data_IF_611187669521
#
_entry.id   IF_611187669521
#
_cell.length_a   1.000
_cell.length_b   1.000
_cell.length_c   1.000
_cell.angle_alpha   90.00
_cell.angle_beta   90.00
_cell.angle_gamma   90.00
#
_symmetry.space_group_name_H-M   'P 1'
#
loop_
_entity.id
_entity.type
_entity.pdbx_description
1 polymer ?
#
# COMPACT_ATOMS: atom_id res chain seq x y z
N UNK A 1 -4.48 10.01 13.77
CA UNK A 1 -5.34 9.11 13.86
C UNK A 1 -5.27 7.84 13.14
N UNK A 2 -4.99 6.18 13.75
CA UNK A 2 -5.10 5.29 13.13
C UNK A 2 -6.41 4.60 13.25
N UNK A 3 -6.72 4.40 12.32
CA UNK A 3 -8.40 3.32 12.08
C UNK A 3 -8.28 2.58 13.38
N UNK A 4 -6.91 1.84 14.29
CA UNK A 4 -7.28 1.04 15.42
C UNK A 4 -8.29 1.65 16.59
N UNK A 5 -7.95 3.12 16.57
CA UNK A 5 -8.39 3.22 17.33
C UNK A 5 -10.01 3.95 16.95
N UNK A 6 -10.63 3.57 15.97
CA UNK A 6 -11.55 3.41 15.85
C UNK A 6 -12.36 2.27 16.56
N UNK A 7 -13.03 1.94 18.06
CA UNK A 7 -13.60 0.80 18.43
C UNK A 7 -15.18 0.07 17.48
N UNK A 8 -15.25 -0.76 17.97
CA UNK A 8 -16.42 -1.49 17.80
C UNK A 8 -17.44 -0.46 17.83
N UNK A 9 -19.22 -0.16 16.90
CA UNK A 9 -19.82 0.28 16.88
C UNK A 9 -19.82 2.07 16.51
N UNK A 10 -18.47 2.51 16.02
CA UNK A 10 -18.29 3.52 16.06
C UNK A 10 -19.02 4.46 14.47
N UNK A 11 -19.61 4.92 14.46
CA UNK A 11 -19.55 6.07 13.33
C UNK A 11 -18.92 6.68 12.76
N UNK A 12 -18.53 6.82 11.36
CA UNK A 12 -17.34 7.30 10.34
C UNK A 12 -17.76 8.25 9.45
N UNK A 13 -17.56 9.17 9.34
CA UNK A 13 -17.95 10.34 7.95
C UNK A 13 -17.28 9.58 6.80
N UNK A 14 -17.76 9.21 5.81
CA UNK A 14 -16.36 9.09 4.56
C UNK A 14 -17.14 10.14 3.42
N UNK A 15 -15.74 11.05 2.90
CA UNK A 15 -15.92 11.51 1.53
C UNK A 15 -15.41 11.20 0.75
N UNK A 16 -16.21 11.26 -0.52
CA UNK A 16 -15.27 10.80 -1.37
C UNK A 16 -15.06 11.60 -3.04
N UNK A 17 -14.05 11.43 -3.37
CA UNK A 17 -14.08 12.84 -4.46
C UNK A 17 -13.45 12.18 -5.97
N UNK A 18 -14.32 12.09 -7.21
CA UNK A 18 -13.98 11.53 -8.41
C UNK A 18 -13.49 12.59 -9.38
N UNK A 19 -11.97 12.23 -9.70
CA UNK A 19 -11.83 13.41 -11.13
C UNK A 19 -11.21 12.81 -12.29
N UNK A 20 -11.12 13.23 -13.28
CA UNK A 20 -10.59 12.91 -14.89
C UNK A 20 -9.00 13.37 -14.68
N UNK A 21 -7.93 12.63 -14.60
CA UNK A 21 -6.96 13.60 -15.63
C UNK A 21 -6.07 12.85 -16.87
N UNK A 22 -5.85 13.74 -17.21
CA UNK A 22 -5.59 13.37 -19.32
C UNK A 22 -7.08 12.89 -19.53
N UNK A 23 -8.00 12.74 -19.16
CA UNK A 23 -9.19 11.79 -20.12
C UNK A 23 -9.09 10.88 -19.97
N UNK A 24 -7.92 9.87 -19.46
CA UNK A 24 -7.94 9.04 -19.57
C UNK A 24 -8.00 7.81 -18.08
N UNK A 25 -7.31 8.81 -17.00
CA UNK A 25 -7.03 8.02 -15.74
C UNK A 25 -8.32 8.78 -14.84
N UNK A 26 -8.85 8.35 -13.97
CA UNK A 26 -9.63 8.12 -12.75
C UNK A 26 -8.68 8.47 -11.64
N UNK A 27 -8.71 9.97 -10.74
CA UNK A 27 -8.73 9.43 -9.49
C UNK A 27 -9.58 9.88 -8.59
N UNK A 28 -9.61 8.45 -7.75
CA UNK A 28 -10.63 8.67 -6.55
C UNK A 28 -10.04 8.76 -4.80
N UNK A 29 -10.48 10.12 -4.21
CA UNK A 29 -9.67 10.33 -2.75
C UNK A 29 -11.04 9.70 -2.10
N UNK A 30 -10.76 9.05 -0.72
CA UNK A 30 -11.47 8.55 -0.02
C UNK A 30 -10.94 9.38 1.23
N UNK A 31 -11.44 9.86 2.04
CA UNK A 31 -11.26 10.45 3.47
C UNK A 31 -12.70 9.90 4.47
N UNK A 32 -11.79 8.97 5.73
CA UNK A 32 -12.71 8.94 6.61
C UNK A 32 -12.40 9.54 8.08
N UNK A 33 -13.36 10.37 7.89
CA UNK A 33 -13.18 11.49 9.23
C UNK A 33 -13.81 11.21 10.56
N UNK A 34 -13.87 11.85 11.84
CA UNK A 34 -13.96 11.32 12.73
C UNK A 34 -15.48 12.36 12.71
N UNK A 35 -16.80 11.86 12.72
CA UNK A 35 -18.30 11.87 12.67
C UNK A 35 -18.29 13.56 13.53
N UNK A 36 -17.92 13.63 14.61
CA UNK A 36 -17.90 14.48 15.72
C UNK A 36 -16.75 16.00 15.17
N UNK A 37 -16.27 15.97 14.11
CA UNK A 37 -15.79 16.87 13.22
C UNK A 37 -16.94 17.33 12.39
N UNK A 38 -17.20 19.14 13.39
CA UNK A 38 -18.29 19.81 12.49
C UNK A 38 -18.19 19.71 11.06
N UNK A 39 -18.95 19.62 10.07
CA UNK A 39 -19.19 19.14 8.48
C UNK A 39 -18.07 20.64 8.13
N UNK A 40 -18.91 21.84 8.43
CA UNK A 40 -18.34 23.34 8.45
C UNK A 40 -16.72 23.45 8.37
N UNK A 41 -16.07 22.64 9.79
CA UNK A 41 -14.68 22.46 9.84
C UNK A 41 -14.15 21.66 9.22
N UNK A 42 -14.27 21.23 7.82
CA UNK A 42 -13.75 20.24 6.98
C UNK A 42 -13.20 20.64 5.72
N UNK A 43 -11.99 21.41 5.99
CA UNK A 43 -11.15 22.02 4.84
C UNK A 43 -11.88 21.42 3.66
N UNK A 44 -11.50 21.86 2.34
CA UNK A 44 -11.37 21.35 0.95
C UNK A 44 -10.02 20.82 0.66
N UNK A 45 -9.99 19.21 -0.03
CA UNK A 45 -8.79 18.71 -0.05
C UNK A 45 -8.79 18.86 -1.62
N UNK A 46 -7.64 19.60 -2.15
CA UNK A 46 -7.35 19.85 -3.61
C UNK A 46 -6.00 19.54 -3.94
N UNK A 47 -5.30 19.56 -2.65
CA UNK A 47 -3.87 19.20 -3.57
C UNK A 47 -3.01 17.95 -2.77
N UNK A 48 -1.73 17.52 -2.79
CA UNK A 48 -1.44 16.39 -2.28
C UNK A 48 -1.21 16.91 -0.65
N UNK A 49 -0.71 18.18 -0.23
CA UNK A 49 -0.42 18.99 0.38
C UNK A 49 -1.34 18.94 1.69
N UNK A 50 -2.93 19.23 1.39
CA UNK A 50 -4.11 19.19 2.32
C UNK A 50 -4.09 17.72 2.83
N UNK A 51 -3.60 16.70 2.37
CA UNK A 51 -3.56 15.44 2.40
C UNK A 51 -2.49 14.70 3.65
N UNK A 52 -1.89 15.53 3.29
CA UNK A 52 -0.34 15.48 4.61
C UNK A 52 -0.67 15.59 5.90
N UNK A 53 -1.93 17.35 6.02
CA UNK A 53 -2.17 17.87 6.80
C UNK A 53 -3.42 17.10 7.50
N UNK A 54 -4.06 16.24 7.00
CA UNK A 54 -5.19 15.40 7.28
C UNK A 54 -5.06 14.80 8.72
N UNK A 55 -5.86 14.53 9.76
CA UNK A 55 -5.50 13.99 10.68
C UNK A 55 -6.50 12.47 11.07
N UNK A 56 -7.59 12.61 9.70
CA UNK A 56 -7.76 11.19 9.67
C UNK A 56 -7.68 10.36 8.86
N UNK A 57 -7.69 9.21 8.54
CA UNK A 57 -7.75 7.98 7.24
C UNK A 57 -7.70 8.12 6.19
N UNK A 58 -7.02 7.77 5.04
CA UNK A 58 -7.51 8.19 3.73
C UNK A 58 -6.97 7.13 2.54
N UNK A 59 -7.71 7.33 1.35
CA UNK A 59 -7.13 6.35 0.51
C UNK A 59 -7.17 7.20 -0.68
N UNK A 60 -6.18 7.22 -1.48
CA UNK A 60 -6.06 8.04 -3.00
C UNK A 60 -5.68 6.91 -3.81
N UNK A 61 -6.35 6.83 -5.03
CA UNK A 61 -6.20 5.39 -5.96
C UNK A 61 -6.47 6.43 -7.68
N UNK A 62 -5.17 6.28 -8.27
CA UNK A 62 -5.40 6.72 -9.73
C UNK A 62 -5.49 5.14 -10.35
N UNK A 63 -6.79 5.10 -11.52
CA UNK A 63 -6.85 3.94 -11.83
C UNK A 63 -7.05 4.67 -13.71
N UNK A 64 -6.92 3.49 -14.15
CA UNK A 64 -6.79 3.72 -15.46
C UNK A 64 -8.17 2.80 -16.35
N UNK A 65 -8.74 3.45 -17.49
CA UNK A 65 -9.41 2.02 -17.97
C UNK A 65 -8.50 1.82 -19.13
N UNK A 66 -8.75 0.41 -19.08
CA UNK A 66 -7.70 -0.52 -19.80
C UNK A 66 -8.37 -1.13 -20.80
N UNK A 67 -8.19 -1.77 -22.32
CA UNK A 67 -8.27 -2.61 -23.28
C UNK A 67 -7.29 -3.59 -23.24
N UNK A 68 -7.98 -4.93 -23.08
CA UNK A 68 -7.30 -6.12 -23.85
C UNK A 68 -6.60 -6.13 -24.94
N UNK A 69 -5.55 -6.22 -25.28
CA UNK A 69 -5.32 -6.23 -26.76
C UNK A 69 -4.78 -7.98 -27.22
N UNK A 70 -5.89 -8.40 -27.05
CA UNK A 70 -5.62 -9.92 -27.29
C UNK A 70 -5.23 -11.23 -26.41
N UNK A 71 -4.87 -10.35 -25.00
CA UNK A 71 -4.15 -11.24 -23.81
C UNK A 71 -3.87 -10.65 -22.99
N UNK A 72 -3.81 -10.54 -21.69
CA UNK A 72 -4.04 -10.19 -20.20
C UNK A 72 -2.53 -9.58 -20.80
N UNK A 73 -1.13 -9.66 -21.24
CA UNK A 73 -0.28 -9.35 -20.90
C UNK A 73 0.47 -8.20 -22.19
N UNK A 74 -0.67 -7.78 -22.74
CA UNK A 74 -1.35 -6.66 -24.07
C UNK A 74 -2.24 -5.36 -23.42
N UNK A 75 -1.97 -4.92 -22.46
CA UNK A 75 -3.16 -3.65 -22.30
C UNK A 75 -3.22 -2.16 -22.54
N UNK A 76 -4.01 -2.18 -22.89
CA UNK A 76 -3.59 -0.14 -23.47
C UNK A 76 -5.01 0.15 -22.82
N UNK A 77 -4.25 1.75 -22.71
CA UNK A 77 -5.19 2.73 -21.74
C UNK A 77 -6.15 3.51 -22.83
N UNK A 78 -7.29 2.96 -22.72
CA UNK A 78 -8.31 4.03 -23.55
C UNK A 78 -9.26 4.95 -22.39
N UNK A 79 -9.89 5.87 -23.35
CA UNK A 79 -10.69 6.75 -22.77
C UNK A 79 -11.80 6.57 -23.01
N UNK A 80 -12.78 5.75 -22.00
CA UNK A 80 -14.11 5.82 -22.14
C UNK A 80 -15.35 6.77 -22.36
N UNK A 81 -16.10 6.51 -23.85
CA UNK A 81 -17.15 7.74 -24.40
C UNK A 81 -17.88 7.83 -23.24
N UNK A 82 -18.38 8.92 -23.22
CA UNK A 82 -19.20 9.40 -22.06
C UNK A 82 -18.31 10.15 -20.86
N UNK A 83 -17.38 9.18 -20.90
CA UNK A 83 -16.60 9.40 -19.39
C UNK A 83 -16.47 10.52 -18.55
N UNK A 84 -16.60 11.69 -19.93
CA UNK A 84 -16.40 13.04 -19.21
C UNK A 84 -17.65 13.85 -18.96
N UNK A 85 -18.73 13.65 -19.05
CA UNK A 85 -19.90 14.13 -19.06
C UNK A 85 -20.09 13.93 -17.36
N UNK A 86 -19.82 15.54 -16.47
CA UNK A 86 -20.13 15.23 -15.46
C UNK A 86 -19.40 15.47 -14.25
N UNK A 87 -18.23 14.59 -14.72
CA UNK A 87 -16.97 14.74 -14.12
C UNK A 87 -15.94 15.55 -14.23
N UNK A 88 -15.51 16.39 -13.16
CA UNK A 88 -14.44 17.30 -13.16
C UNK A 88 -13.18 16.86 -13.20
N UNK A 89 -12.65 17.28 -14.33
CA UNK A 89 -10.93 17.29 -14.70
C UNK A 89 -9.82 17.72 -14.33
N UNK A 90 -9.25 17.28 -13.32
CA UNK A 90 -7.86 17.80 -12.45
C UNK A 90 -7.16 18.90 -14.01
N UNK A 91 -7.27 19.93 -13.05
CA UNK A 91 -6.23 20.88 -13.49
C UNK A 91 -4.54 20.81 -13.24
N UNK A 92 -4.20 20.00 -12.14
CA UNK A 92 -2.54 19.33 -11.91
C UNK A 92 -2.43 18.11 -11.66
N UNK A 93 -1.65 17.86 -11.37
CA UNK A 93 -1.04 16.45 -11.52
C UNK A 93 -1.74 15.43 -10.48
N UNK A 94 -2.06 14.63 -10.61
CA UNK A 94 -3.00 13.76 -9.69
C UNK A 94 -2.01 13.25 -8.34
N UNK A 95 -2.55 12.65 -7.33
CA UNK A 95 -2.01 12.59 -6.23
C UNK A 95 -1.06 11.40 -5.92
N UNK A 96 -1.78 10.11 -6.84
CA UNK A 96 -1.43 9.25 -7.40
C UNK A 96 -0.89 9.10 -8.64
N UNK A 97 0.81 9.68 -8.97
CA UNK A 97 1.19 10.16 -10.18
C UNK A 97 1.55 8.71 -10.87
N UNK A 98 1.00 8.31 -11.98
CA UNK A 98 2.11 7.98 -13.27
C UNK A 98 3.79 7.85 -13.23
N UNK A 99 4.14 8.63 -12.97
CA UNK A 99 5.60 9.14 -12.70
C UNK A 99 6.29 8.56 -11.63
N UNK A 100 5.57 8.72 -10.65
CA UNK A 100 6.09 8.13 -9.19
C UNK A 100 5.81 5.72 -9.71
N UNK A 101 5.07 5.63 -10.48
CA UNK A 101 5.11 4.66 -10.82
C UNK A 101 5.99 4.09 -12.16
N UNK A 102 6.62 4.73 -12.56
CA UNK A 102 7.25 5.04 -13.45
C UNK A 102 8.81 4.80 -13.06
N UNK A 103 9.49 5.52 -11.95
CA UNK A 103 10.31 5.62 -11.05
C UNK A 103 10.66 3.85 -10.33
N UNK A 104 9.33 3.84 -9.83
CA UNK A 104 9.20 2.63 -8.96
C UNK A 104 9.47 1.60 -10.08
N UNK A 105 9.20 1.66 -11.01
CA UNK A 105 8.98 0.34 -11.96
C UNK A 105 10.81 0.04 -12.78
N UNK A 106 11.46 1.11 -12.58
CA UNK A 106 12.95 1.21 -12.87
C UNK A 106 13.64 0.71 -11.85
N UNK A 107 13.09 0.71 -10.52
CA UNK A 107 13.45 0.01 -8.91
C UNK A 107 14.23 0.83 -8.20
N UNK A 108 13.72 2.46 -8.69
CA UNK A 108 14.35 3.61 -8.14
C UNK A 108 13.31 3.66 -6.57
N UNK A 109 13.66 3.64 -5.70
CA UNK A 109 13.13 3.47 -4.76
C UNK A 109 12.67 5.29 -4.03
N UNK A 110 11.25 5.47 -4.50
CA UNK A 110 10.94 6.88 -3.83
C UNK A 110 10.91 6.59 -2.37
N UNK A 111 11.70 6.99 -1.45
CA UNK A 111 11.55 6.58 0.27
C UNK A 111 9.83 7.07 0.01
N UNK A 112 9.08 6.08 1.40
CA UNK A 112 8.03 6.78 1.77
C UNK A 112 8.31 7.81 2.84
N UNK A 113 8.14 9.11 2.40
CA UNK A 113 8.90 10.52 2.94
C UNK A 113 9.14 10.63 4.07
N UNK A 114 10.47 10.07 4.18
CA UNK A 114 10.70 11.29 5.22
C UNK A 114 11.89 9.73 6.51
N UNK A 115 11.65 8.75 6.31
CA UNK A 115 11.62 7.98 7.15
C UNK A 115 12.90 6.76 7.12
N UNK A 116 13.41 7.02 5.72
CA UNK A 116 14.43 6.02 4.98
C UNK A 116 15.64 5.87 5.96
N UNK A 117 15.93 7.62 6.34
CA UNK A 117 17.32 7.79 7.05
C UNK A 117 17.46 6.98 7.96
N UNK A 118 18.56 6.12 8.36
CA UNK A 118 18.88 5.12 9.22
C UNK A 118 18.06 3.73 9.49
N UNK A 119 17.43 3.07 8.39
CA UNK A 119 16.69 1.92 8.17
C UNK A 119 17.56 1.02 8.25
N UNK A 120 17.82 -0.17 9.02
CA UNK A 120 18.94 -1.28 9.24
C UNK A 120 17.40 -2.53 8.67
N UNK A 121 18.28 -3.09 7.07
CA UNK A 121 17.75 -3.95 6.38
C UNK A 121 17.43 -5.30 7.34
N UNK A 122 16.86 -5.89 7.30
CA UNK A 122 16.53 -7.44 7.53
C UNK A 122 16.80 -8.63 7.01
N UNK A 123 17.80 -8.98 6.91
CA UNK A 123 18.35 -10.48 6.35
C UNK A 123 17.97 -11.11 6.33
N UNK A 124 17.21 -11.93 4.87
CA UNK A 124 16.36 -12.85 5.28
C UNK A 124 17.52 -14.48 5.28
N UNK A 125 16.83 -15.36 6.40
CA UNK A 125 17.61 -16.59 6.08
C UNK A 125 17.32 -17.12 4.70
N UNK A 126 16.28 -17.09 3.77
CA UNK A 126 16.35 -17.57 2.77
C UNK A 126 15.64 -16.67 1.91
N UNK A 127 16.36 -16.27 0.83
CA UNK A 127 16.87 -15.65 -0.32
C UNK A 127 15.97 -16.32 -1.31
N UNK A 128 14.74 -16.48 -1.55
CA UNK A 128 13.44 -16.81 -2.76
C UNK A 128 12.70 -16.25 -2.87
N UNK A 129 11.78 -16.40 -3.71
CA UNK A 129 10.89 -15.39 -3.79
C UNK A 129 10.09 -16.81 -3.55
N UNK A 130 8.70 -16.31 -2.72
CA UNK A 130 6.98 -16.61 -2.39
C UNK A 130 6.67 -16.77 -3.53
N UNK A 131 6.47 -18.09 -3.58
CA UNK A 131 5.49 -18.02 -4.75
C UNK A 131 4.13 -18.24 -4.08
N UNK A 132 3.15 -17.69 -5.50
CA UNK A 132 1.56 -17.93 -5.63
C UNK A 132 1.24 -18.03 -6.27
N UNK A 133 0.24 -19.64 -6.66
CA UNK A 133 -0.37 -19.82 -7.68
C UNK A 133 -1.70 -19.42 -7.94
N UNK A 134 -2.03 -18.31 -8.79
CA UNK A 134 -3.27 -17.93 -9.62
C UNK A 134 -3.99 -18.94 -8.98
N UNK A 135 -5.60 -18.66 -8.50
CA UNK A 135 -6.68 -19.35 -8.48
C UNK A 135 -7.86 -18.49 -8.82
N UNK A 136 -7.94 -18.85 -10.27
CA UNK A 136 -8.64 -18.08 -11.29
C UNK A 136 -10.51 -17.92 -10.65
N UNK A 137 -10.83 -18.79 -9.68
CA UNK A 137 -11.95 -18.70 -8.97
C UNK A 137 -12.29 -17.23 -8.04
N UNK A 138 -11.01 -17.17 -7.29
CA UNK A 138 -10.82 -16.01 -6.40
C UNK A 138 -10.07 -14.78 -6.77
N UNK A 139 -8.79 -14.78 -7.82
CA UNK A 139 -8.34 -13.73 -8.08
C UNK A 139 -8.80 -13.54 -9.51
N UNK A 140 -9.40 -13.68 -10.11
CA UNK A 140 -9.91 -13.07 -11.72
C UNK A 140 -11.26 -12.60 -11.14
N UNK A 141 -11.61 -11.19 -12.01
CA UNK A 141 -12.45 -10.66 -12.56
C UNK A 141 -13.17 -11.26 -13.39
N UNK A 142 -14.84 -10.92 -13.73
CA UNK A 142 -15.26 -11.36 -14.63
C UNK A 142 -14.58 -10.97 -16.12
N UNK A 143 -13.68 -10.20 -16.01
CA UNK A 143 -13.30 -10.35 -17.85
C UNK A 143 -11.62 -11.12 -17.70
N UNK A 144 -11.58 -12.02 -16.62
CA UNK A 144 -10.47 -12.85 -16.69
C UNK A 144 -8.45 -12.18 -16.46
N UNK A 145 -9.16 -11.13 -15.41
CA UNK A 145 -7.69 -10.39 -15.44
C UNK A 145 -8.06 -10.49 -13.73
N UNK A 146 -6.54 -10.27 -13.33
CA UNK A 146 -6.68 -10.62 -11.52
C UNK A 146 -7.10 -9.31 -11.09
N UNK A 147 -7.65 -9.60 -10.34
CA UNK A 147 -8.70 -8.18 -9.83
C UNK A 147 -7.61 -7.32 -8.89
N UNK A 148 -7.67 -6.30 -8.98
CA UNK A 148 -6.22 -5.30 -8.35
C UNK A 148 -6.48 -5.48 -6.86
N UNK A 149 -7.66 -6.02 -6.47
CA UNK A 149 -7.35 -6.17 -4.80
C UNK A 149 -7.17 -7.42 -4.05
N UNK A 150 -6.81 -8.33 -4.92
CA UNK A 150 -5.64 -9.33 -5.16
C UNK A 150 -4.06 -9.22 -5.23
N UNK A 151 -3.79 -8.47 -6.10
CA UNK A 151 -2.74 -7.97 -5.66
C UNK A 151 -2.30 -7.64 -4.46
N UNK A 152 -3.32 -6.95 -3.73
CA UNK A 152 -2.90 -6.46 -1.71
C UNK A 152 -3.00 -7.59 -1.40
N UNK A 153 -3.78 -8.83 -1.28
CA UNK A 153 -4.08 -9.95 -0.85
C UNK A 153 -2.77 -10.97 -1.34
N UNK A 154 -2.12 -11.21 -2.30
CA UNK A 154 -0.75 -11.58 -2.50
C UNK A 154 0.07 -11.03 -1.79
N UNK A 155 0.24 -9.65 -1.84
CA UNK A 155 1.59 -8.77 -1.29
C UNK A 155 1.76 -9.16 0.47
N UNK A 156 0.02 -9.16 1.02
CA UNK A 156 0.21 -10.02 2.53
C UNK A 156 0.39 -10.79 2.40
N UNK A 157 0.24 -11.88 1.92
CA UNK A 157 0.62 -13.15 1.59
C UNK A 157 2.17 -13.26 2.13
N UNK A 158 2.92 -12.74 1.07
CA UNK A 158 4.18 -12.63 0.86
C UNK A 158 4.93 -12.12 1.88
N UNK A 159 4.29 -10.75 2.99
CA UNK A 159 4.74 -10.10 3.71
C UNK A 159 5.01 -11.59 4.69
N UNK A 160 3.00 -11.50 5.09
CA UNK A 160 3.30 -12.96 6.52
C UNK A 160 4.13 -14.16 6.47
N UNK A 161 4.13 -14.28 5.10
CA UNK A 161 5.13 -16.00 4.72
C UNK A 161 6.99 -15.24 4.92
N UNK A 162 6.95 -14.26 4.48
CA UNK A 162 8.66 -13.75 5.01
C UNK A 162 8.62 -13.53 6.83
N UNK A 163 7.90 -12.96 7.33
CA UNK A 163 7.98 -12.58 8.61
C UNK A 163 8.04 -14.00 9.29
N UNK A 164 7.31 -14.71 8.93
CA UNK A 164 6.58 -16.13 9.68
C UNK A 164 7.76 -17.54 9.31
N UNK A 165 8.57 -17.14 7.95
CA UNK A 165 9.01 -18.34 7.11
C UNK A 165 10.91 -18.27 7.05
N UNK A 166 11.11 -16.88 6.55
CA UNK A 166 12.14 -16.41 5.58
C UNK A 166 12.93 -15.64 6.63
N UNK A 167 12.74 -15.64 7.70
CA UNK A 167 13.92 -14.81 9.22
C UNK A 167 14.50 -15.93 9.84
N UNK A 168 15.33 -15.61 10.31
CA UNK A 168 16.46 -16.42 10.83
C UNK A 168 15.79 -16.76 12.67
N UNK A 169 15.07 -15.32 13.31
CA UNK A 169 14.03 -15.57 13.79
C UNK A 169 12.58 -15.32 13.38
N UNK A 170 11.63 -16.26 13.06
CA UNK A 170 10.65 -15.67 12.49
C UNK A 170 9.62 -15.38 13.57
N UNK A 171 8.55 -13.76 13.44
CA UNK A 171 7.60 -13.40 14.21
C UNK A 171 6.50 -14.90 14.26
N UNK A 172 6.47 -14.99 15.66
CA UNK A 172 4.64 -15.51 15.90
C UNK A 172 3.38 -15.37 14.79
N UNK A 173 2.70 -16.12 15.00
CA UNK A 173 1.59 -15.59 14.07
C UNK A 173 0.74 -14.18 15.40
N UNK A 174 0.65 -14.49 16.46
CA UNK A 174 0.04 -13.56 17.52
C UNK A 174 1.26 -12.45 17.28
N UNK A 175 2.59 -12.10 16.82
CA UNK A 175 3.63 -11.21 16.97
C UNK A 175 2.49 -10.41 15.51
N UNK A 176 2.70 -11.28 14.74
CA UNK A 176 2.40 -10.10 13.47
C UNK A 176 0.91 -9.79 13.44
N UNK A 177 -0.11 -10.55 14.31
CA UNK A 177 -1.61 -9.63 14.47
C UNK A 177 -1.23 -8.50 15.32
N UNK A 178 0.01 -8.06 15.65
CA UNK A 178 -0.19 -6.66 16.19
C UNK A 178 0.44 -5.72 15.24
N UNK A 179 0.80 -5.95 14.15
CA UNK A 179 1.27 -4.94 12.88
C UNK A 179 0.13 -4.47 12.35
N UNK A 180 -0.05 -3.03 12.47
CA UNK A 180 -0.36 -2.46 11.87
C UNK A 180 0.00 -1.56 10.82
N UNK A 181 -0.79 -1.74 9.61
CA UNK A 181 -0.70 -0.24 8.25
C UNK A 181 -0.69 0.95 9.02
N UNK A 182 0.39 1.36 9.09
CA UNK A 182 0.26 2.88 9.14
C UNK A 182 0.29 3.67 7.46
N UNK A 183 1.24 3.37 6.77
CA UNK A 183 1.34 3.58 5.62
C UNK A 183 1.31 2.62 4.08
N UNK A 184 1.04 2.82 3.38
CA UNK A 184 0.93 1.70 1.90
C UNK A 184 1.04 2.52 1.07
N UNK A 185 1.68 2.34 -0.13
CA UNK A 185 1.90 2.74 -1.86
C UNK A 185 1.99 1.67 -2.35
N UNK A 186 1.30 1.68 -3.38
CA UNK A 186 1.40 0.06 -4.38
C UNK A 186 1.12 1.08 -6.03
N UNK A 187 1.45 0.33 -6.58
CA UNK A 187 1.69 0.76 -8.17
C UNK A 187 1.45 -1.50 -8.67
N UNK A 188 0.57 -0.80 -9.72
CA UNK A 188 0.05 -1.99 -10.57
C UNK A 188 0.68 -1.55 -12.33
N UNK A 189 1.21 -2.57 -12.65
CA UNK A 189 1.82 -1.93 -13.85
C UNK A 189 1.91 -3.36 -14.93
N UNK A 190 1.37 -4.82 -14.64
CA UNK A 190 1.10 -5.84 -15.54
C UNK A 190 -0.07 -6.38 -15.14
N UNK A 191 -0.49 -7.69 -15.73
CA UNK A 191 -1.25 -8.56 -15.65
C UNK A 191 -1.36 -10.32 -15.41
N UNK A 192 -1.35 -10.65 -15.12
CA UNK A 192 -1.57 -11.98 -15.09
C UNK A 192 -2.44 -12.98 -16.06
N UNK A 193 -2.15 -14.04 -16.62
CA UNK A 193 -3.14 -15.36 -17.14
C UNK A 193 -3.51 -16.00 -16.26
N UNK A 194 -4.50 -16.69 -16.85
CA UNK A 194 -5.11 -17.64 -15.46
C UNK A 194 -4.44 -19.13 -14.44
N UNK A 195 -3.00 -19.29 -15.63
CA UNK A 195 -2.30 -20.43 -15.44
C UNK A 195 -0.87 -20.13 -14.97
N UNK A 196 -0.73 -18.48 -15.08
CA UNK A 196 0.42 -18.01 -14.29
C UNK A 196 0.29 -18.30 -12.55
N UNK A 197 2.00 -18.41 -12.65
CA UNK A 197 2.33 -17.98 -11.09
C UNK A 197 2.54 -16.73 -10.81
N UNK A 198 2.45 -16.21 -9.45
CA UNK A 198 3.55 -15.38 -8.83
C UNK A 198 4.67 -14.97 -8.32
N UNK A 199 6.06 -14.63 -8.18
CA UNK A 199 7.03 -14.86 -7.55
C UNK A 199 7.34 -13.68 -7.01
N UNK A 200 7.09 -13.74 -4.93
CA UNK A 200 6.59 -12.20 -4.60
C UNK A 200 8.14 -12.54 -3.79
N UNK A 201 8.91 -11.45 -4.08
CA UNK A 201 9.60 -10.91 -3.38
C UNK A 201 9.79 -9.48 -2.35
N UNK A 202 9.95 -10.26 -1.23
CA UNK A 202 10.21 -8.92 0.06
C UNK A 202 11.25 -8.83 0.50
N UNK A 203 11.55 -7.66 0.84
CA UNK A 203 13.07 -6.65 1.54
C UNK A 203 11.61 -6.01 2.54
N UNK A 204 12.87 -5.99 3.83
CA UNK A 204 12.61 -5.43 4.98
C UNK A 204 13.58 -4.54 5.55
N UNK A 205 12.99 -3.68 6.29
CA UNK A 205 14.49 -2.81 7.39
C UNK A 205 13.49 -2.42 8.52
N UNK A 206 14.04 -2.08 9.79
CA UNK A 206 13.63 -1.97 10.79
C UNK A 206 14.10 -0.34 10.83
N UNK A 207 13.36 0.73 10.64
CA UNK A 207 13.45 2.08 11.91
C UNK A 207 13.50 1.96 12.92
N UNK A 208 14.90 2.70 12.94
CA UNK A 208 15.72 2.75 14.48
C UNK A 208 14.30 3.67 15.44
N UNK A 209 13.85 3.66 16.60
CA UNK A 209 12.81 4.58 16.99
C UNK A 209 13.62 6.21 16.94
N UNK A 210 12.94 7.08 16.23
CA UNK A 210 13.61 9.02 15.83
C UNK A 210 13.70 9.13 17.14
N UNK A 211 14.52 9.82 17.12
CA UNK A 211 15.49 10.52 18.29
C UNK A 211 14.56 10.91 19.15
N UNK A 212 13.71 10.91 19.75
CA UNK A 212 13.08 11.24 20.38
C UNK A 212 14.34 11.94 21.78
N UNK A 213 14.17 12.95 22.41
CA UNK A 213 14.67 13.20 23.59
C UNK A 213 14.51 12.82 24.42
N UNK A 214 16.04 11.96 25.13
CA UNK A 214 15.45 11.20 26.22
C UNK A 214 13.85 11.58 27.37
N UNK A 215 13.40 10.34 27.17
CA UNK A 215 11.91 10.78 28.25
C UNK A 215 12.21 10.90 29.67
N UNK A 216 11.94 11.90 29.79
CA UNK A 216 11.60 12.36 31.01
C UNK A 216 11.37 11.29 32.78
N UNK A 217 12.29 11.74 33.12
CA UNK A 217 13.05 10.03 34.22
C UNK A 217 11.43 9.52 34.86
N UNK A 218 11.43 8.36 34.63
CA UNK A 218 10.10 7.97 35.19
C UNK A 218 8.74 7.94 34.24
N UNK A 219 8.85 7.78 33.00
CA UNK A 219 7.96 7.64 31.82
C UNK A 219 8.30 7.02 30.79
N UNK A 220 7.83 5.53 31.18
CA UNK A 220 8.12 4.61 29.84
C UNK A 220 7.78 4.68 28.26
N UNK A 221 7.99 5.47 27.82
CA UNK A 221 6.94 5.72 26.61
C UNK A 221 7.74 4.57 25.59
N UNK A 222 6.67 3.91 25.28
CA UNK A 222 7.07 2.21 24.56
C UNK A 222 6.56 2.96 22.95
N UNK A 223 7.82 3.15 22.49
CA UNK A 223 7.77 3.78 21.14
C UNK A 223 8.12 2.50 20.00
N UNK A 224 6.61 2.23 19.03
CA UNK A 224 6.47 1.11 18.31
C UNK A 224 7.40 0.71 17.47
N UNK A 225 8.02 0.05 17.58
CA UNK A 225 9.01 -0.61 16.37
C UNK A 225 8.23 -0.27 15.28
N UNK A 226 8.58 0.48 14.31
CA UNK A 226 8.42 0.43 13.12
C UNK A 226 9.42 -0.27 11.64
N UNK A 227 8.31 -0.97 10.76
CA UNK A 227 9.21 -1.74 10.04
C UNK A 227 8.70 -1.35 8.57
N UNK A 228 9.65 -0.94 7.84
CA UNK A 228 9.66 -0.74 6.38
C UNK A 228 9.63 -1.64 5.53
N UNK A 229 8.47 -2.50 4.29
CA UNK A 229 8.47 -3.49 3.25
C UNK A 229 8.25 -2.84 2.41
N UNK A 230 9.30 -3.26 1.11
CA UNK A 230 9.07 -3.58 -0.44
C UNK A 230 8.83 -4.62 -0.40
N UNK A 231 8.16 -4.82 -1.66
CA UNK A 231 7.23 -6.05 -1.71
C UNK A 231 6.64 -5.72 -3.13
N UNK A 232 7.34 -6.79 -3.71
CA UNK A 232 7.41 -6.76 -5.50
C UNK A 232 6.63 -7.99 -5.96
N UNK A 233 5.85 -7.87 -6.74
CA UNK A 233 5.04 -9.36 -7.46
C UNK A 233 6.07 -8.99 -8.70
N UNK A 234 6.27 -10.28 -9.78
CA UNK A 234 6.78 -10.98 -10.76
C UNK A 234 5.74 -11.79 -11.28
N UNK A 235 5.37 -11.96 -12.40
CA UNK A 235 4.84 -13.23 -12.67
C UNK A 235 5.61 -13.87 -13.35
N UNK A 236 5.64 -15.33 -12.88
CA UNK A 236 7.17 -16.15 -12.81
C UNK A 236 7.18 -16.83 -14.17
N UNK A 237 5.91 -16.69 -15.08
CA UNK A 237 6.29 -17.01 -16.42
C UNK A 237 6.82 -16.37 -17.43
N UNK A 238 7.56 -15.07 -17.14
CA UNK A 238 8.70 -14.15 -18.23
C UNK A 238 9.56 -13.23 -16.92
N UNK A 239 8.99 -13.21 -16.01
CA UNK A 239 9.72 -12.24 -15.00
C UNK A 239 9.49 -10.85 -15.08
N UNK A 240 8.38 -10.53 -15.39
CA UNK A 240 7.64 -9.29 -15.86
C UNK A 240 7.30 -8.95 -14.03
N UNK A 241 7.56 -7.44 -13.62
CA UNK A 241 6.94 -6.62 -12.42
C UNK A 241 5.71 -6.31 -12.65
N UNK A 242 4.93 -6.90 -11.83
CA UNK A 242 3.60 -6.82 -12.41
C UNK A 242 3.05 -5.87 -11.35
N UNK A 243 3.58 -5.65 -10.00
CA UNK A 243 3.37 -4.60 -9.17
C UNK A 243 4.44 -4.27 -8.15
N UNK A 244 4.34 -3.30 -7.54
CA UNK A 244 5.59 -2.80 -6.24
C UNK A 244 4.39 -2.51 -5.19
N UNK A 245 4.76 -2.76 -4.53
CA UNK A 245 4.39 -1.94 -2.87
C UNK A 245 5.58 -1.64 -1.68
N UNK A 246 5.42 -0.26 -1.52
CA UNK A 246 6.19 0.30 -0.01
C UNK A 246 4.90 0.18 0.75
N UNK A 247 5.44 -0.11 2.16
CA UNK A 247 4.36 -0.44 2.82
C UNK A 247 5.55 -0.12 4.53
N UNK A 248 4.75 1.05 5.47
CA UNK A 248 4.80 1.12 7.02
C UNK A 248 3.91 0.54 7.85
N UNK A 249 4.67 -0.01 8.89
CA UNK A 249 3.74 -0.70 9.92
C UNK A 249 4.51 -0.38 11.06
N UNK A 250 3.53 -0.58 12.09
CA UNK A 250 3.86 -0.29 13.70
C UNK A 250 3.73 -1.71 14.25
N UNK A 251 4.35 -2.23 15.38
CA UNK A 251 4.60 -3.49 15.71
C UNK A 251 4.07 -3.04 17.39
N UNK A 252 2.70 -2.73 17.76
CA UNK A 252 2.43 -2.25 18.87
C UNK A 252 2.02 -3.61 19.86
N UNK A 253 3.19 -4.66 20.03
CA UNK A 253 2.93 -6.23 20.95
C UNK A 253 2.68 -5.30 22.48
N UNK A 254 2.11 -5.81 23.18
CA UNK A 254 2.40 -5.50 24.82
C UNK A 254 3.47 -6.05 25.41
N UNK A 255 4.51 -5.19 25.62
CA UNK A 255 5.42 -5.66 26.43
C UNK A 255 7.09 -5.88 25.65
N UNK A 256 7.01 -6.07 24.18
CA UNK A 256 8.21 -6.95 23.94
C UNK A 256 9.08 -5.92 22.85
N UNK A 257 8.93 -4.90 22.82
CA UNK A 257 10.42 -4.29 21.99
C UNK A 257 11.89 -4.92 22.11
N UNK A 258 12.47 -5.36 23.90
CA UNK A 258 13.33 -6.28 23.76
C UNK A 258 13.87 -7.40 22.90
N UNK A 259 13.02 -8.34 22.68
CA UNK A 259 13.05 -9.67 22.43
C UNK A 259 12.80 -10.19 20.71
N UNK A 260 12.81 -9.15 19.82
CA UNK A 260 12.71 -9.80 18.11
C UNK A 260 14.03 -9.30 17.60
N UNK A 261 14.89 -9.08 17.99
CA UNK A 261 15.95 -8.68 17.09
C UNK A 261 17.73 -8.97 18.29
#
# INVERSE_FOLDING_TARGET
HSMELLGEDVNVRVRNRVRFFAKKFVEGLFVIDDQDIPERALAPIETRKDLQQLRGSWACMTNAFIARGGSNVRLKVFRPMGADEGVAELSETPIGIVEQGRVQRSGEIEPLTGDSAGAIAIAPRIDAPIRYEIIPESDLNGAGLVYFARYEAMMNYGERLFLSNHLARPFSAELISYLSTEHRKAYFFANAAPNDAVDIRVEASVLPPGGYADPPAGVAYRVPMKLLFRIDLYRSSDNVLMASSLVRKSLNAPGSAKAVF
#
